data_IF_561416343315
#
_entry.id   IF_561416343315
#
_cell.length_a   1.000
_cell.length_b   1.000
_cell.length_c   1.000
_cell.angle_alpha   90.00
_cell.angle_beta   90.00
_cell.angle_gamma   90.00
#
_symmetry.space_group_name_H-M   'P 1'
#
loop_
_entity.id
_entity.type
_entity.pdbx_description
1 polymer ?
#
# COMPACT_ATOMS: atom_id res chain seq x y z
N UNK A 1 -29.78 18.62 25.16
CA UNK A 1 -30.26 17.44 25.12
C UNK A 1 -30.15 17.10 23.48
N UNK A 2 -28.81 16.80 22.78
CA UNK A 2 -28.94 16.66 21.01
C UNK A 2 -27.82 16.16 20.93
N UNK A 3 -27.64 14.62 21.38
CA UNK A 3 -26.06 13.77 20.93
C UNK A 3 -26.02 13.41 19.89
N UNK A 4 -24.83 14.80 19.02
CA UNK A 4 -24.24 14.48 17.90
C UNK A 4 -23.45 13.36 17.95
N UNK A 5 -23.82 12.44 17.48
CA UNK A 5 -23.28 10.96 17.36
C UNK A 5 -22.36 11.48 16.33
N UNK A 6 -20.96 11.09 16.78
CA UNK A 6 -19.84 11.23 16.64
C UNK A 6 -19.38 9.97 16.09
N UNK A 7 -20.14 9.40 14.87
CA UNK A 7 -19.59 8.43 14.24
C UNK A 7 -18.13 8.17 13.85
N UNK A 8 -17.50 7.44 14.46
CA UNK A 8 -16.21 6.88 14.53
C UNK A 8 -16.14 6.09 13.36
N UNK A 9 -15.56 6.84 11.95
CA UNK A 9 -15.05 6.31 11.07
C UNK A 9 -13.62 6.12 11.70
N UNK A 10 -13.65 5.01 12.49
CA UNK A 10 -11.91 4.68 13.19
C UNK A 10 -11.25 3.18 11.50
N UNK A 11 -11.13 4.29 10.91
CA UNK A 11 -10.37 3.43 9.78
C UNK A 11 -9.52 2.58 10.23
N UNK A 12 -9.49 1.39 10.87
CA UNK A 12 -8.56 0.47 11.09
C UNK A 12 -7.15 0.61 10.19
N UNK A 13 -6.22 0.70 10.99
CA UNK A 13 -4.69 0.63 10.03
C UNK A 13 -4.57 -0.47 9.26
N UNK A 14 -4.41 -0.70 7.98
CA UNK A 14 -4.24 -2.01 7.24
C UNK A 14 -3.21 -2.43 7.92
N UNK A 15 -2.82 -3.71 7.79
CA UNK A 15 -1.16 -4.10 7.77
C UNK A 15 -1.69 -5.25 6.84
N UNK A 16 -0.27 -6.06 6.28
CA UNK A 16 0.01 -7.48 6.11
C UNK A 16 1.56 -7.85 6.52
N UNK A 17 1.35 -8.95 7.60
CA UNK A 17 2.75 -9.53 7.64
C UNK A 17 2.92 -10.50 6.65
N UNK A 18 4.46 -10.87 6.69
CA UNK A 18 5.06 -11.55 5.68
C UNK A 18 5.89 -12.45 6.58
N UNK A 19 5.64 -13.86 6.09
CA UNK A 19 6.39 -14.83 7.13
C UNK A 19 6.41 -15.81 6.45
N UNK A 20 7.90 -17.00 6.49
CA UNK A 20 8.37 -17.88 5.58
C UNK A 20 8.48 -19.34 7.26
N UNK A 21 9.56 -19.49 7.30
CA UNK A 21 10.30 -20.15 8.45
C UNK A 21 9.98 -19.37 9.37
N UNK A 22 10.23 -18.37 9.52
CA UNK A 22 10.04 -17.38 10.59
C UNK A 22 9.56 -15.81 10.38
N UNK A 23 9.19 -14.64 10.85
CA UNK A 23 8.62 -13.56 10.23
C UNK A 23 10.09 -12.95 9.49
N UNK A 24 9.30 -12.40 8.29
CA UNK A 24 10.63 -11.45 7.49
C UNK A 24 9.97 -10.50 8.35
N UNK A 25 8.99 -9.84 7.93
CA UNK A 25 8.21 -8.21 8.48
C UNK A 25 7.03 -8.18 8.35
N UNK A 26 6.54 -6.78 8.24
CA UNK A 26 5.26 -6.39 7.40
C UNK A 26 5.41 -5.07 6.87
N UNK A 27 4.10 -4.80 6.46
CA UNK A 27 3.71 -3.45 6.11
C UNK A 27 2.36 -2.80 6.24
N UNK A 28 2.41 -1.77 6.33
CA UNK A 28 1.36 -1.16 7.31
C UNK A 28 0.84 0.45 6.19
N UNK A 29 -0.04 0.57 6.34
CA UNK A 29 -1.00 1.52 6.26
C UNK A 29 -0.56 2.71 6.75
N UNK A 30 -0.21 3.82 6.39
CA UNK A 30 -0.19 5.54 6.93
C UNK A 30 -1.08 5.75 7.35
N UNK A 31 -1.58 6.57 8.39
CA UNK A 31 -2.97 7.70 7.76
C UNK A 31 -2.68 8.63 6.94
N UNK A 32 -2.77 9.12 6.05
CA UNK A 32 -2.36 9.96 4.98
C UNK A 32 -3.30 11.17 4.54
N UNK A 33 -3.62 12.09 4.58
CA UNK A 33 -4.43 12.77 3.66
C UNK A 33 -4.13 13.32 2.37
N UNK A 34 -2.91 13.12 1.49
CA UNK A 34 -2.55 13.52 0.43
C UNK A 34 -2.40 12.45 -0.53
N UNK A 35 -2.81 10.81 -0.28
CA UNK A 35 -2.60 10.20 -1.11
C UNK A 35 -2.26 8.65 -0.20
N UNK A 36 -2.34 7.81 -0.90
CA UNK A 36 -2.03 5.93 -0.04
C UNK A 36 -0.55 6.47 0.09
N UNK A 37 -0.19 5.97 1.38
CA UNK A 37 1.47 5.84 1.92
C UNK A 37 1.42 4.65 2.85
N UNK A 38 2.63 4.25 2.49
CA UNK A 38 2.88 3.03 3.67
C UNK A 38 4.51 3.33 4.06
N UNK A 39 4.58 2.10 5.15
CA UNK A 39 5.59 1.59 6.04
C UNK A 39 5.98 0.25 5.94
N UNK A 40 7.05 -0.28 5.28
CA UNK A 40 7.79 -1.66 5.54
C UNK A 40 8.85 -1.71 6.51
N UNK A 41 8.32 -2.89 7.25
CA UNK A 41 9.39 -3.16 9.13
C UNK A 41 9.89 -4.24 8.85
N UNK A 42 11.16 -4.51 8.90
CA UNK A 42 11.67 -6.13 9.07
C UNK A 42 11.19 -6.25 9.96
N UNK A 43 11.45 -7.59 10.65
CA UNK A 43 11.15 -9.05 11.81
C UNK A 43 11.26 -8.39 13.71
N UNK A 44 12.09 -7.31 13.01
CA UNK A 44 11.87 -6.46 14.56
C UNK A 44 11.06 -5.14 14.51
N UNK A 45 10.50 -4.78 13.66
CA UNK A 45 9.77 -3.88 13.38
C UNK A 45 10.88 -2.30 13.84
N UNK A 46 11.69 -3.00 12.80
CA UNK A 46 12.64 -1.97 12.51
C UNK A 46 12.01 -0.84 10.85
N UNK A 47 11.76 0.49 10.32
CA UNK A 47 11.54 0.73 9.30
C UNK A 47 12.75 0.74 8.29
N UNK A 48 12.22 -0.02 7.11
CA UNK A 48 12.98 -0.52 6.20
C UNK A 48 12.95 0.90 4.87
N UNK A 49 11.59 1.00 4.52
CA UNK A 49 11.57 1.92 3.32
C UNK A 49 10.15 2.20 3.31
N UNK A 50 9.68 3.90 3.05
CA UNK A 50 8.15 4.19 2.59
C UNK A 50 7.80 4.03 1.10
N UNK A 51 6.51 3.43 1.12
CA UNK A 51 5.54 3.69 -0.49
C UNK A 51 4.61 4.62 -0.43
N UNK A 52 4.90 5.32 -1.42
CA UNK A 52 4.46 6.62 -1.79
C UNK A 52 3.36 6.60 -3.42
N UNK A 53 2.11 6.79 -2.84
CA UNK A 53 1.33 6.49 -4.22
C UNK A 53 1.03 7.83 -4.77
N UNK A 54 -0.03 7.82 -6.02
CA UNK A 54 -0.76 9.28 -6.64
C UNK A 54 -0.99 10.28 -5.61
N UNK A 55 -0.27 11.43 -5.57
CA UNK A 55 -0.42 12.63 -4.62
C UNK A 55 -1.69 13.08 -4.66
N UNK A 56 -2.94 12.38 -4.96
CA UNK A 56 -4.67 13.19 -5.66
C UNK A 56 -5.64 12.42 -4.40
N UNK A 57 -6.74 13.21 -4.36
CA UNK A 57 -7.94 13.47 -3.83
C UNK A 57 -8.05 12.37 -3.61
N UNK A 58 -8.50 11.10 -2.30
CA UNK A 58 -8.75 9.42 -2.26
C UNK A 58 -9.93 9.34 -2.78
N UNK A 59 -11.01 10.25 -3.46
CA UNK A 59 -11.61 9.83 -4.05
C UNK A 59 -11.69 9.70 -5.60
N UNK A 60 -10.52 10.12 -6.10
CA UNK A 60 -10.30 9.53 -7.48
C UNK A 60 -9.69 8.18 -7.40
N UNK A 61 -10.26 7.11 -7.89
CA UNK A 61 -9.75 5.35 -8.66
C UNK A 61 -9.52 5.85 -9.79
N UNK A 62 -8.05 5.61 -9.68
CA UNK A 62 -7.38 5.19 -10.99
C UNK A 62 -7.21 3.74 -11.90
N UNK A 63 -7.57 3.57 -12.93
CA UNK A 63 -7.37 2.56 -13.86
C UNK A 63 -5.76 2.48 -14.32
N UNK A 64 -4.79 2.78 -13.44
CA UNK A 64 -3.39 2.94 -13.30
C UNK A 64 -2.82 3.33 -12.36
N UNK A 65 -2.02 3.49 -11.26
CA UNK A 65 -1.32 3.96 -10.10
C UNK A 65 0.03 3.26 -9.96
N UNK A 66 0.87 4.41 -9.88
CA UNK A 66 2.51 4.21 -9.73
C UNK A 66 2.61 4.58 -8.11
N UNK A 67 3.56 3.96 -7.73
CA UNK A 67 3.90 3.87 -6.48
C UNK A 67 5.54 3.99 -6.56
N UNK A 68 6.00 4.85 -5.60
CA UNK A 68 7.27 4.96 -5.61
C UNK A 68 7.89 3.99 -3.91
N UNK A 69 8.52 3.50 -4.05
CA UNK A 69 9.10 2.68 -2.70
C UNK A 69 10.74 3.53 -3.05
N UNK A 70 10.52 4.42 -1.41
CA UNK A 70 11.52 5.48 -1.29
C UNK A 70 12.39 4.95 0.03
N UNK A 71 13.69 5.33 -0.05
CA UNK A 71 14.45 5.01 1.60
C UNK A 71 13.80 6.02 2.80
N UNK A 72 14.54 5.38 3.59
CA UNK A 72 13.82 6.25 5.35
C UNK A 72 13.67 7.54 5.03
N UNK A 73 15.10 7.82 4.55
CA UNK A 73 15.92 9.38 5.04
C UNK A 73 15.67 10.22 3.29
N UNK A 74 14.57 9.27 2.40
CA UNK A 74 13.75 10.12 1.58
C UNK A 74 14.74 10.59 0.03
N UNK A 75 16.12 9.94 0.04
CA UNK A 75 16.75 10.41 -0.89
C UNK A 75 17.09 9.70 -1.92
N UNK A 76 16.68 8.30 -2.05
CA UNK A 76 16.70 7.07 -2.95
C UNK A 76 15.35 6.05 -3.07
N UNK A 77 14.98 5.89 -4.32
CA UNK A 77 14.25 5.35 -5.11
C UNK A 77 14.54 3.55 -5.32
N UNK A 78 14.10 3.03 -4.24
CA UNK A 78 14.85 1.57 -3.88
C UNK A 78 13.89 0.66 -4.72
N UNK A 79 12.57 0.89 -5.62
CA UNK A 79 11.51 0.26 -5.86
C UNK A 79 10.52 1.08 -7.15
N UNK A 80 9.86 0.50 -7.95
CA UNK A 80 8.39 0.92 -7.79
C UNK A 80 7.57 -0.46 -8.72
N UNK A 81 6.07 0.18 -8.11
CA UNK A 81 5.26 -0.75 -8.14
C UNK A 81 3.99 0.30 -8.99
N UNK A 82 3.73 -0.44 -9.89
CA UNK A 82 2.51 -0.32 -10.69
C UNK A 82 1.50 -1.11 -11.09
N UNK A 83 0.16 -0.54 -10.57
CA UNK A 83 -1.16 -1.32 -10.86
C UNK A 83 -1.68 -0.75 -11.93
N UNK A 84 -2.63 -1.40 -12.40
CA UNK A 84 -3.18 -1.32 -13.94
C UNK A 84 -4.74 -2.20 -13.77
N UNK A 85 -5.54 -1.72 -13.77
CA UNK A 85 -7.07 -2.40 -13.47
C UNK A 85 -7.56 -1.90 -15.29
N UNK A 86 -8.10 -3.25 -15.68
CA UNK A 86 -8.91 -2.92 -17.60
C UNK A 86 -10.08 -3.32 -17.02
N UNK A 87 -11.32 -2.87 -16.56
CA UNK A 87 -12.73 -2.77 -16.51
C UNK A 87 -13.41 -3.82 -17.33
N UNK A 88 -12.80 -3.34 -18.80
CA UNK A 88 -13.38 -3.46 -20.26
C UNK A 88 -12.86 -5.28 -20.52
N UNK A 89 -11.77 -5.54 -20.72
CA UNK A 89 -11.30 -6.83 -21.02
C UNK A 89 -10.70 -7.10 -19.09
N UNK A 90 -11.36 -7.04 -18.49
CA UNK A 90 -11.12 -7.99 -17.07
C UNK A 90 -9.65 -8.17 -16.74
N UNK A 91 -8.55 -7.12 -16.62
CA UNK A 91 -7.56 -7.92 -17.17
C UNK A 91 -7.11 -6.71 -15.93
N UNK A 92 -6.10 -7.34 -15.07
CA UNK A 92 -5.33 -7.00 -14.00
C UNK A 92 -3.49 -7.27 -14.69
N UNK A 93 -2.96 -5.92 -14.69
CA UNK A 93 -1.98 -6.22 -14.35
C UNK A 93 -1.27 -5.35 -12.76
N UNK A 94 -0.40 -6.22 -12.60
CA UNK A 94 1.00 -5.61 -11.14
C UNK A 94 2.20 -5.91 -11.64
N UNK A 95 2.88 -4.67 -11.72
CA UNK A 95 4.33 -4.94 -12.12
C UNK A 95 4.95 -4.23 -10.52
N UNK A 96 6.32 -5.34 -10.22
CA UNK A 96 7.23 -4.98 -9.09
C UNK A 96 8.34 -4.79 -9.40
N UNK A 97 8.72 -3.44 -9.68
CA UNK A 97 10.18 -3.72 -10.43
C UNK A 97 11.28 -3.33 -9.14
N UNK A 98 12.99 -3.88 -8.97
CA UNK A 98 13.65 -3.33 -8.46
C UNK A 98 14.91 -3.93 -8.46
N UNK A 99 16.06 -3.34 -8.06
CA UNK A 99 17.29 -3.57 -8.87
C UNK A 99 17.68 -4.63 -8.13
N UNK A 100 19.00 -5.78 -9.22
CA UNK A 100 19.07 -6.93 -9.02
C UNK A 100 19.20 -7.58 -7.30
N UNK A 101 20.32 -6.41 -7.18
CA UNK A 101 20.98 -6.62 -5.88
C UNK A 101 20.35 -6.20 -4.84
N UNK A 102 18.76 -6.39 -4.79
CA UNK A 102 17.54 -6.11 -3.70
C UNK A 102 17.60 -7.18 -2.48
N UNK A 103 17.79 -6.87 -1.54
CA UNK A 103 17.78 -7.82 -0.58
C UNK A 103 16.04 -8.76 -0.82
N UNK A 104 16.63 -9.90 -0.96
CA UNK A 104 15.53 -11.30 -1.21
C UNK A 104 14.45 -10.69 0.25
N UNK A 105 14.58 -10.57 1.13
CA UNK A 105 13.23 -10.16 2.15
C UNK A 105 12.73 -9.12 2.28
N UNK A 106 13.83 -7.72 1.54
CA UNK A 106 12.76 -6.49 0.58
C UNK A 106 11.56 -7.32 -0.03
N UNK A 107 12.58 -7.74 -1.54
CA UNK A 107 11.37 -8.58 -2.31
C UNK A 107 10.12 -9.02 -1.91
N UNK A 108 10.36 -10.29 -0.70
CA UNK A 108 8.99 -10.28 -0.14
C UNK A 108 8.18 -9.40 0.83
N UNK A 109 8.81 -8.76 0.91
CA UNK A 109 7.88 -7.29 1.52
C UNK A 109 7.25 -6.33 0.85
N UNK A 110 7.72 -6.26 -0.28
CA UNK A 110 7.28 -5.96 -1.18
C UNK A 110 6.26 -6.34 -2.24
N UNK A 111 6.30 -7.50 -2.68
CA UNK A 111 5.52 -8.37 -2.67
C UNK A 111 3.96 -8.52 -1.79
N UNK A 112 4.41 -8.36 -0.80
CA UNK A 112 3.30 -8.30 0.72
C UNK A 112 2.52 -6.88 0.12
N UNK A 113 3.20 -5.73 0.07
CA UNK A 113 2.98 -4.70 0.00
C UNK A 113 1.97 -4.12 -1.00
N UNK A 114 2.03 -4.97 -2.32
CA UNK A 114 1.39 -5.55 -3.51
C UNK A 114 0.00 -5.98 -3.00
N UNK A 115 -0.26 -6.84 -2.75
CA UNK A 115 -1.19 -7.46 -1.98
C UNK A 115 -2.35 -6.66 -1.18
N UNK A 116 -1.74 -5.98 -0.39
CA UNK A 116 -2.01 -5.10 0.48
C UNK A 116 -2.80 -3.86 0.09
N UNK A 117 -1.80 -3.16 -0.93
CA UNK A 117 -2.59 -1.91 -1.54
C UNK A 117 -3.67 -2.71 -2.88
N UNK A 118 -3.69 -3.81 -3.28
CA UNK A 118 -4.54 -4.08 -3.72
C UNK A 118 -6.04 -4.63 -2.94
N UNK A 119 -6.04 -5.10 -2.02
CA UNK A 119 -6.74 -5.38 -0.99
C UNK A 119 -7.77 -4.03 -0.79
N UNK A 120 -6.76 -2.84 -0.85
CA UNK A 120 -7.41 -1.37 -0.39
C UNK A 120 -7.88 -0.58 -1.25
N UNK A 121 -7.62 -1.17 -2.59
CA UNK A 121 -7.91 -0.77 -4.03
C UNK A 121 -9.76 -0.96 -4.13
N UNK A 122 -10.05 -2.14 -3.88
CA UNK A 122 -10.51 -2.86 -4.43
C UNK A 122 -11.79 -2.87 -2.69
N UNK A 123 -11.30 -2.67 -1.76
CA UNK A 123 -12.43 -2.42 -0.63
C UNK A 123 -13.47 -1.04 -0.96
N UNK A 124 -11.53 -0.03 -1.30
CA UNK A 124 -12.68 1.58 -1.51
C UNK A 124 -13.43 1.54 -2.84
N UNK A 125 -13.49 0.52 -4.07
CA UNK A 125 -14.27 0.45 -5.19
C UNK A 125 -15.88 0.16 -4.28
N UNK A 126 -15.97 -0.86 -3.10
CA UNK A 126 -16.80 -1.43 -3.01
C UNK A 126 -17.31 -0.93 -1.81
N UNK A 127 -16.80 -0.15 -1.01
CA UNK A 127 -17.52 0.84 -0.46
C UNK A 127 -18.24 2.31 -1.08
N UNK A 128 -17.29 2.83 -2.35
CA UNK A 128 -18.30 3.54 -3.30
C UNK A 128 -19.72 2.70 -4.01
N UNK A 129 -19.45 1.82 -4.62
CA UNK A 129 -20.47 1.45 -4.90
C UNK A 129 -21.94 0.95 -3.90
N UNK A 130 -21.43 1.19 -2.27
CA UNK A 130 -22.90 0.95 -1.48
C UNK A 130 -23.58 2.20 -1.02
N UNK A 131 -22.94 3.41 -1.63
CA UNK A 131 -23.28 4.64 -1.43
C UNK A 131 -24.54 5.04 -2.99
#
# INVERSE_FOLDING_TARGET
MTRKSLTRDTTVEQRITVESANLIGSVEENFSVIGPSFTVYDASNAPLCKIYGPKICGCCMYKESLFQVISMDETLQLASLMHQWDHLNVDYILLLTFPIDTDVKLKSLLLGASFLIEYLYFQRIRRASRR
#
